data_IF_743360427470
#
_entry.id   IF_743360427470
#
_cell.length_a   1.000
_cell.length_b   1.000
_cell.length_c   1.000
_cell.angle_alpha   90.00
_cell.angle_beta   90.00
_cell.angle_gamma   90.00
#
_symmetry.space_group_name_H-M   'P 1'
#
loop_
_entity.id
_entity.type
_entity.pdbx_description
1 polymer ?
#
# COMPACT_ATOMS: atom_id res chain seq x y z
N UNK A 1 -68.41 30.08 54.18
CA UNK A 1 -68.26 29.41 52.52
C UNK A 1 -68.13 30.46 51.92
N UNK A 2 -66.81 30.48 51.47
CA UNK A 2 -66.19 31.16 50.45
C UNK A 2 -65.58 30.10 49.45
N UNK A 3 -65.89 29.67 48.47
CA UNK A 3 -65.78 28.57 47.72
C UNK A 3 -64.88 29.31 46.35
N UNK A 4 -63.10 29.21 46.69
CA UNK A 4 -62.05 29.82 45.86
C UNK A 4 -62.12 29.00 44.88
N UNK A 5 -62.65 28.84 43.48
CA UNK A 5 -62.38 28.25 42.52
C UNK A 5 -61.47 29.03 41.91
N UNK A 6 -59.78 28.13 41.76
CA UNK A 6 -58.86 29.11 40.23
C UNK A 6 -59.11 29.26 39.65
N UNK A 7 -59.40 30.37 38.61
CA UNK A 7 -59.36 30.97 37.34
C UNK A 7 -58.35 30.23 36.55
N UNK A 8 -58.53 29.71 35.44
CA UNK A 8 -57.67 29.28 34.85
C UNK A 8 -57.79 30.19 33.39
N UNK A 9 -56.33 30.58 33.68
CA UNK A 9 -56.35 31.57 32.32
C UNK A 9 -55.59 30.66 31.03
N UNK A 10 -56.39 30.33 29.87
CA UNK A 10 -55.93 29.82 28.74
C UNK A 10 -56.00 30.45 27.55
N UNK A 11 -54.17 30.87 27.81
CA UNK A 11 -53.96 31.74 26.44
C UNK A 11 -54.00 31.11 25.04
N UNK A 12 -55.07 30.96 24.74
CA UNK A 12 -54.76 30.61 23.36
C UNK A 12 -54.02 31.40 22.25
N UNK A 13 -53.11 31.60 21.49
CA UNK A 13 -51.91 32.20 20.81
C UNK A 13 -53.38 31.95 19.10
N UNK A 14 -53.94 32.89 18.80
CA UNK A 14 -54.39 32.76 17.50
C UNK A 14 -53.67 33.36 17.20
N UNK A 15 -52.59 32.80 16.42
CA UNK A 15 -51.38 33.50 15.12
C UNK A 15 -52.54 33.54 13.93
N UNK A 16 -52.49 34.84 14.21
CA UNK A 16 -53.24 35.57 12.78
C UNK A 16 -52.92 34.97 11.37
N UNK A 17 -53.73 34.45 10.93
CA UNK A 17 -53.91 33.71 9.19
C UNK A 17 -52.98 34.97 8.87
N UNK A 18 -52.18 35.48 8.38
CA UNK A 18 -51.89 36.38 6.61
C UNK A 18 -52.15 35.31 5.57
N UNK A 19 -53.04 35.62 5.19
CA UNK A 19 -53.81 34.87 4.27
C UNK A 19 -52.82 35.63 2.83
N UNK A 20 -52.69 34.39 2.23
CA UNK A 20 -52.00 34.89 0.56
C UNK A 20 -50.75 34.80 0.09
N UNK A 21 -49.91 33.55 0.29
CA UNK A 21 -49.07 33.20 -0.44
C UNK A 21 -49.11 32.22 -0.82
N UNK A 22 -49.99 30.92 -0.71
CA UNK A 22 -50.33 29.42 -1.00
C UNK A 22 -49.87 29.01 -2.49
N UNK A 23 -50.14 30.21 -3.32
CA UNK A 23 -49.94 29.90 -5.07
C UNK A 23 -48.38 29.91 -5.14
N UNK A 24 -47.27 29.94 -4.40
CA UNK A 24 -46.24 30.34 -5.08
C UNK A 24 -45.16 28.97 -4.73
N UNK A 25 -45.76 27.91 -3.76
CA UNK A 25 -45.02 26.84 -3.52
C UNK A 25 -45.07 25.81 -4.62
N UNK A 26 -46.05 25.71 -5.63
CA UNK A 26 -45.85 24.66 -6.81
C UNK A 26 -44.92 25.13 -7.39
N UNK A 27 -45.04 26.86 -7.56
CA UNK A 27 -43.69 27.20 -8.24
C UNK A 27 -42.20 27.31 -7.69
N UNK A 28 -42.06 27.24 -6.29
CA UNK A 28 -40.69 26.61 -5.93
C UNK A 28 -40.45 25.54 -6.47
N UNK A 29 -41.62 24.43 -6.48
CA UNK A 29 -40.84 23.49 -7.01
C UNK A 29 -40.75 23.01 -8.43
N UNK A 30 -41.82 23.88 -8.85
CA UNK A 30 -41.47 24.17 -10.56
C UNK A 30 -39.97 24.84 -11.14
N UNK A 31 -39.53 25.67 -9.96
CA UNK A 31 -38.64 26.90 -10.37
C UNK A 31 -37.48 25.40 -10.00
N UNK A 32 -37.39 24.73 -8.77
CA UNK A 32 -36.18 23.47 -7.96
C UNK A 32 -36.61 22.58 -9.83
N UNK A 33 -37.70 21.89 -10.13
CA UNK A 33 -37.61 21.17 -11.04
C UNK A 33 -36.91 21.49 -12.64
N UNK A 34 -37.33 22.52 -12.98
CA UNK A 34 -36.41 23.68 -13.96
C UNK A 34 -34.85 23.93 -14.04
N UNK A 35 -34.62 24.38 -12.48
CA UNK A 35 -33.18 24.47 -12.40
C UNK A 35 -32.50 22.95 -12.44
N UNK A 36 -32.92 22.01 -11.85
CA UNK A 36 -32.08 20.65 -11.96
C UNK A 36 -32.40 20.61 -13.42
N UNK A 37 -32.96 20.18 -14.14
CA UNK A 37 -33.03 20.43 -15.60
C UNK A 37 -32.47 20.79 -16.35
N UNK A 38 -31.79 22.52 -15.99
CA UNK A 38 -31.04 23.25 -16.87
C UNK A 38 -29.81 22.87 -16.05
N UNK A 39 -29.39 22.39 -14.74
CA UNK A 39 -28.30 21.82 -14.41
C UNK A 39 -27.74 20.60 -15.11
N UNK A 40 -28.38 19.11 -15.17
CA UNK A 40 -28.62 18.14 -16.03
C UNK A 40 -28.50 18.56 -17.59
N UNK A 41 -29.05 19.52 -18.22
CA UNK A 41 -28.74 20.13 -19.40
C UNK A 41 -27.27 20.93 -19.71
N UNK A 42 -26.99 21.40 -18.79
CA UNK A 42 -25.60 22.36 -18.58
C UNK A 42 -24.46 21.04 -19.06
N UNK A 43 -24.86 20.21 -17.87
CA UNK A 43 -23.80 19.15 -17.83
C UNK A 43 -23.42 18.17 -19.02
N UNK A 44 -24.59 17.96 -19.27
CA UNK A 44 -24.90 17.12 -21.16
C UNK A 44 -24.22 17.92 -21.63
N UNK A 45 -24.30 19.17 -21.92
CA UNK A 45 -23.90 19.94 -23.25
C UNK A 45 -22.24 19.92 -23.25
N UNK A 46 -21.91 19.96 -21.93
CA UNK A 46 -20.46 20.07 -21.24
C UNK A 46 -20.20 18.88 -22.31
N UNK A 47 -20.63 18.04 -21.36
CA UNK A 47 -20.15 16.73 -22.29
C UNK A 47 -20.40 16.45 -23.49
N UNK A 48 -21.36 16.82 -23.92
CA UNK A 48 -21.21 17.10 -25.96
C UNK A 48 -20.21 18.05 -26.00
N UNK A 49 -19.46 19.18 -25.85
CA UNK A 49 -19.02 19.81 -25.98
C UNK A 49 -17.05 19.59 -25.97
N UNK A 50 -17.24 18.58 -24.76
CA UNK A 50 -15.90 18.00 -24.32
C UNK A 50 -15.59 16.67 -25.51
N UNK A 51 -14.50 16.56 -26.30
CA UNK A 51 -13.47 15.50 -27.31
C UNK A 51 -13.84 14.42 -26.22
N UNK A 52 -13.78 13.07 -27.59
CA UNK A 52 -13.34 12.17 -26.79
C UNK A 52 -12.31 11.46 -25.81
N UNK A 53 -11.11 12.44 -25.85
CA UNK A 53 -10.02 11.76 -25.15
C UNK A 53 -10.43 12.88 -23.63
N UNK A 54 -10.80 13.88 -23.66
CA UNK A 54 -11.10 14.30 -22.42
C UNK A 54 -12.41 13.65 -21.42
N UNK A 55 -13.26 13.57 -22.36
CA UNK A 55 -14.47 12.69 -21.41
C UNK A 55 -14.02 11.11 -20.67
N UNK A 56 -13.19 10.72 -21.67
CA UNK A 56 -12.01 9.33 -20.61
C UNK A 56 -11.15 9.87 -19.17
N UNK A 57 -10.67 11.28 -19.86
CA UNK A 57 -9.78 11.56 -18.32
C UNK A 57 -11.01 11.80 -17.37
N UNK A 58 -12.15 12.29 -17.23
CA UNK A 58 -13.13 12.63 -16.52
C UNK A 58 -13.18 11.48 -15.95
N UNK A 59 -13.50 10.48 -16.65
CA UNK A 59 -14.30 9.57 -16.46
C UNK A 59 -13.50 8.20 -15.00
N UNK A 60 -11.90 8.43 -15.53
CA UNK A 60 -10.90 7.63 -14.80
C UNK A 60 -10.74 8.60 -13.36
N UNK A 61 -10.90 9.77 -13.60
CA UNK A 61 -11.10 10.23 -11.88
C UNK A 61 -12.28 9.90 -11.03
N UNK A 62 -13.32 10.06 -11.50
CA UNK A 62 -14.19 8.86 -10.55
C UNK A 62 -14.26 7.54 -10.51
N UNK A 63 -13.62 6.55 -11.43
CA UNK A 63 -13.25 5.36 -10.86
C UNK A 63 -12.36 5.15 -10.14
N UNK A 64 -11.93 6.00 -9.78
CA UNK A 64 -10.44 6.05 -8.93
C UNK A 64 -10.12 7.12 -7.85
N UNK A 65 -10.91 7.30 -7.31
CA UNK A 65 -11.25 8.86 -6.49
C UNK A 65 -9.58 8.74 -5.97
N UNK A 66 -8.72 8.81 -5.64
CA UNK A 66 -7.19 8.90 -4.90
C UNK A 66 -7.24 10.58 -4.34
N UNK A 67 -7.07 10.39 -2.78
CA UNK A 67 -7.03 11.41 -2.03
C UNK A 67 -6.04 12.79 -2.20
N UNK A 68 -5.09 12.04 -3.51
CA UNK A 68 -3.80 12.85 -3.39
C UNK A 68 -3.96 13.52 -4.72
N UNK A 69 -4.14 14.92 -4.74
CA UNK A 69 -3.97 15.88 -6.03
C UNK A 69 -2.29 15.82 -6.43
N UNK A 70 -2.38 15.19 -7.73
CA UNK A 70 -1.38 15.30 -8.25
C UNK A 70 -0.70 13.83 -8.89
N UNK A 71 -1.83 12.64 -8.81
CA UNK A 71 -1.06 11.56 -9.62
C UNK A 71 -2.64 10.97 -10.09
N UNK A 72 -2.77 11.48 -11.12
CA UNK A 72 -3.71 10.79 -12.07
C UNK A 72 -3.14 9.17 -12.50
N UNK A 73 -3.40 8.00 -12.62
CA UNK A 73 -2.00 6.88 -12.86
C UNK A 73 -3.43 6.56 -14.46
N UNK A 74 -2.38 6.54 -14.88
CA UNK A 74 -1.72 5.84 -16.84
C UNK A 74 -2.43 6.97 -17.85
N UNK A 75 -1.64 6.69 -18.77
CA UNK A 75 -0.85 7.61 -19.46
C UNK A 75 -1.35 8.05 -20.76
N UNK A 76 -0.78 8.91 -21.14
CA UNK A 76 -0.78 9.78 -22.64
C UNK A 76 -0.72 9.51 -24.16
N UNK A 77 -1.78 9.29 -24.87
CA UNK A 77 -2.01 8.59 -25.91
C UNK A 77 -0.80 8.35 -26.91
N UNK A 78 -0.42 7.70 -27.61
CA UNK A 78 0.49 7.19 -28.31
C UNK A 78 -0.30 7.06 -29.74
N UNK A 79 0.31 6.71 -31.10
CA UNK A 79 -0.05 7.31 -32.19
C UNK A 79 -0.60 5.68 -32.91
N UNK A 80 -0.43 4.52 -31.94
CA UNK A 80 -1.13 3.28 -32.27
C UNK A 80 -2.37 3.15 -31.11
N UNK A 81 -3.08 4.21 -30.73
CA UNK A 81 -4.00 3.61 -29.93
C UNK A 81 -3.29 3.57 -28.23
N UNK A 82 -4.59 3.97 -27.32
CA UNK A 82 -4.23 3.98 -25.53
C UNK A 82 -3.07 3.07 -25.11
N UNK A 83 -2.47 3.62 -25.18
CA UNK A 83 -1.12 2.97 -24.38
C UNK A 83 0.61 2.88 -25.08
N UNK A 84 0.61 3.54 -25.78
CA UNK A 84 1.88 3.72 -26.91
C UNK A 84 2.34 4.37 -25.65
N UNK A 85 4.20 4.34 -26.06
CA UNK A 85 4.70 5.65 -25.20
C UNK A 85 4.83 6.52 -26.40
N UNK A 86 5.21 7.47 -25.79
CA UNK A 86 5.79 9.35 -26.69
C UNK A 86 6.81 9.42 -26.67
N UNK A 87 7.32 9.42 -27.65
CA UNK A 87 8.62 9.78 -28.07
C UNK A 87 8.59 11.21 -29.00
N UNK A 88 7.82 12.09 -28.37
CA UNK A 88 8.03 13.89 -28.70
C UNK A 88 8.10 14.90 -27.63
N UNK A 89 9.65 15.21 -27.71
CA UNK A 89 9.75 16.46 -27.10
C UNK A 89 8.83 17.35 -26.68
N UNK A 90 8.06 17.72 -25.82
CA UNK A 90 7.07 18.53 -25.79
C UNK A 90 8.05 20.38 -25.17
N UNK A 91 8.25 21.34 -26.66
CA UNK A 91 8.30 22.37 -26.34
C UNK A 91 7.08 22.99 -26.28
N UNK A 92 7.19 23.66 -24.89
CA UNK A 92 6.33 24.22 -24.72
C UNK A 92 6.75 25.68 -24.72
N UNK A 93 6.18 26.76 -25.93
CA UNK A 93 6.63 28.15 -25.94
C UNK A 93 6.09 28.76 -24.87
N UNK A 94 7.24 29.52 -24.20
CA UNK A 94 6.91 30.54 -23.34
C UNK A 94 7.15 30.34 -22.06
N UNK A 95 8.27 30.51 -21.86
CA UNK A 95 9.32 30.72 -20.42
C UNK A 95 10.64 30.92 -20.18
N UNK A 96 11.00 32.18 -20.40
CA UNK A 96 12.53 32.07 -20.63
C UNK A 96 13.42 31.47 -19.68
N UNK A 97 14.07 30.88 -21.06
CA UNK A 97 16.11 30.45 -20.27
C UNK A 97 16.06 30.75 -18.58
N UNK A 98 15.81 29.16 -17.87
CA UNK A 98 16.12 29.74 -16.51
C UNK A 98 17.80 29.04 -16.66
N UNK A 99 18.68 30.16 -16.94
CA UNK A 99 20.30 29.57 -16.27
C UNK A 99 20.24 29.03 -15.20
N UNK A 100 21.03 28.03 -15.09
CA UNK A 100 21.26 26.58 -14.15
C UNK A 100 22.61 27.79 -13.02
N UNK A 101 21.86 28.27 -12.47
CA UNK A 101 22.25 29.07 -11.03
C UNK A 101 22.91 28.00 -10.58
N UNK A 102 24.37 28.36 -10.13
CA UNK A 102 25.29 27.77 -9.16
C UNK A 102 24.63 27.95 -7.79
N UNK A 103 23.96 27.52 -6.93
CA UNK A 103 24.12 27.57 -5.38
C UNK A 103 23.77 26.60 -4.82
N UNK A 104 24.60 26.36 -3.50
CA UNK A 104 24.37 25.39 -2.58
C UNK A 104 23.04 24.96 -2.32
N UNK A 105 22.10 24.43 -2.21
CA UNK A 105 20.96 23.68 -1.68
C UNK A 105 20.90 22.45 -0.90
N UNK A 106 21.35 22.40 0.69
CA UNK A 106 21.45 21.27 1.16
C UNK A 106 20.31 20.22 1.38
N UNK A 107 19.37 20.95 0.98
CA UNK A 107 17.46 19.95 0.85
C UNK A 107 17.55 19.12 -1.21
N UNK A 108 18.20 18.85 -2.02
CA UNK A 108 18.29 18.80 -3.40
C UNK A 108 19.46 17.38 -2.96
N UNK A 109 19.73 16.55 -2.56
CA UNK A 109 19.78 15.13 -2.32
C UNK A 109 18.76 14.35 -2.63
N UNK A 110 18.18 14.86 -3.96
CA UNK A 110 17.01 13.55 -4.05
C UNK A 110 17.99 12.63 -4.63
N UNK A 111 18.47 11.49 -4.71
CA UNK A 111 19.18 10.86 -4.68
C UNK A 111 18.06 10.00 -6.42
N UNK A 112 18.39 10.86 -7.56
CA UNK A 112 17.69 10.25 -8.67
C UNK A 112 18.12 8.95 -9.05
N UNK A 113 17.14 8.00 -8.31
CA UNK A 113 16.78 6.27 -8.83
C UNK A 113 17.81 6.33 -10.24
N UNK A 114 18.78 5.98 -10.64
CA UNK A 114 19.61 6.14 -11.99
C UNK A 114 18.35 5.11 -12.47
N UNK A 115 17.84 5.25 -14.04
CA UNK A 115 17.29 4.49 -14.43
C UNK A 115 17.85 3.36 -14.41
N UNK A 116 17.38 2.02 -14.44
CA UNK A 116 18.36 0.83 -14.94
C UNK A 116 17.83 0.51 -16.24
N UNK A 117 18.82 0.59 -17.04
CA UNK A 117 18.63 0.26 -18.28
C UNK A 117 17.86 -1.14 -18.49
N UNK A 118 17.01 -0.72 -20.15
CA UNK A 118 15.83 -1.69 -20.15
C UNK A 118 16.44 -3.27 -20.59
N UNK A 119 17.87 -3.12 -21.11
CA UNK A 119 18.14 -4.27 -21.57
C UNK A 119 18.43 -4.80 -19.82
N UNK A 120 18.79 -4.23 -19.01
CA UNK A 120 19.37 -5.13 -17.22
C UNK A 120 18.22 -5.34 -16.25
N UNK A 121 17.13 -4.95 -17.29
CA UNK A 121 15.62 -5.29 -16.91
C UNK A 121 15.04 -6.71 -16.78
N UNK A 122 15.62 -7.00 -18.90
CA UNK A 122 15.03 -8.11 -19.45
C UNK A 122 15.62 -9.05 -19.09
N UNK A 123 17.50 -9.12 -19.05
CA UNK A 123 18.10 -9.89 -18.79
C UNK A 123 17.68 -10.60 -17.20
N UNK A 124 17.34 -9.66 -16.08
CA UNK A 124 16.52 -10.28 -14.60
C UNK A 124 15.59 -10.97 -14.83
N UNK A 125 14.65 -10.49 -15.46
CA UNK A 125 13.50 -11.06 -16.10
C UNK A 125 13.89 -12.45 -16.51
N UNK A 126 14.91 -12.97 -17.23
CA UNK A 126 14.97 -13.59 -18.00
C UNK A 126 15.89 -14.95 -16.80
N UNK A 127 16.54 -14.13 -15.64
CA UNK A 127 17.08 -14.83 -14.71
C UNK A 127 15.98 -15.34 -13.52
N UNK A 128 14.81 -14.47 -13.70
CA UNK A 128 14.23 -14.82 -12.64
C UNK A 128 12.92 -15.97 -12.80
N UNK A 129 12.92 -15.84 -14.38
CA UNK A 129 12.28 -17.30 -14.56
C UNK A 129 12.78 -18.41 -15.19
N UNK A 130 13.91 -18.23 -15.41
CA UNK A 130 14.67 -19.60 -15.24
C UNK A 130 14.71 -20.55 -14.02
N UNK A 131 15.04 -19.45 -12.99
CA UNK A 131 15.10 -19.65 -11.30
C UNK A 131 13.24 -20.18 -11.15
N UNK A 132 12.60 -20.05 -11.83
CA UNK A 132 11.48 -19.87 -11.11
C UNK A 132 10.98 -21.88 -11.78
N UNK A 133 11.87 -22.23 -13.52
CA UNK A 133 11.82 -22.79 -13.75
C UNK A 133 12.68 -24.37 -13.18
N UNK A 134 12.94 -23.44 -12.64
CA UNK A 134 14.16 -24.60 -11.87
C UNK A 134 14.06 -25.19 -10.53
N UNK A 135 13.08 -24.08 -10.05
CA UNK A 135 12.34 -24.39 -8.53
C UNK A 135 11.24 -25.62 -9.11
N UNK A 136 10.04 -25.14 -10.07
CA UNK A 136 8.88 -25.83 -10.26
C UNK A 136 9.69 -27.35 -10.93
N UNK A 137 10.91 -27.60 -11.35
CA UNK A 137 11.27 -29.00 -11.54
C UNK A 137 11.59 -29.76 -10.41
N UNK A 138 12.27 -28.65 -9.44
CA UNK A 138 12.88 -29.26 -8.34
C UNK A 138 11.96 -29.67 -7.48
N UNK A 139 10.80 -28.54 -7.68
CA UNK A 139 9.60 -29.35 -6.39
C UNK A 139 9.12 -30.84 -6.86
N UNK A 140 9.10 -30.62 -8.37
CA UNK A 140 8.08 -31.97 -9.00
C UNK A 140 9.61 -33.41 -8.53
N UNK A 141 10.73 -32.89 -8.62
CA UNK A 141 11.56 -34.14 -8.78
C UNK A 141 11.89 -34.74 -6.94
N UNK A 142 12.54 -33.59 -6.20
CA UNK A 142 12.48 -33.36 -4.84
C UNK A 142 11.58 -34.74 -4.39
N UNK A 143 11.92 -35.74 -3.38
CA UNK A 143 11.29 -36.50 -2.64
C UNK A 143 10.56 -35.70 -1.14
N UNK A 144 11.21 -34.46 -1.07
CA UNK A 144 10.85 -33.56 0.26
C UNK A 144 10.16 -32.79 -0.50
N UNK A 145 10.03 -31.93 -1.60
CA UNK A 145 9.30 -30.97 -2.06
C UNK A 145 8.04 -31.43 -2.68
N UNK A 146 8.09 -32.93 -3.50
CA UNK A 146 7.18 -33.16 -4.18
C UNK A 146 5.56 -33.58 -3.73
N UNK A 147 5.48 -34.14 -2.12
CA UNK A 147 4.09 -34.06 -1.62
C UNK A 147 3.51 -32.87 -0.78
N UNK A 148 4.47 -31.77 -1.42
CA UNK A 148 3.87 -30.22 -1.01
C UNK A 148 3.61 -29.20 -2.21
N UNK A 149 3.64 -29.62 -3.42
CA UNK A 149 3.39 -28.95 -4.74
C UNK A 149 2.59 -27.86 -4.23
N UNK A 150 1.33 -28.66 -4.02
CA UNK A 150 0.16 -28.00 -3.64
C UNK A 150 -0.11 -27.08 -2.50
N UNK A 151 1.02 -26.75 -1.84
CA UNK A 151 1.22 -25.38 -0.90
C UNK A 151 2.24 -24.66 -1.40
N UNK A 152 3.13 -25.13 -2.31
CA UNK A 152 3.75 -24.00 -3.01
C UNK A 152 3.79 -23.33 -4.01
N UNK A 153 3.32 -21.76 -4.14
CA UNK A 153 2.77 -21.52 -4.82
C UNK A 153 3.58 -20.19 -5.25
N UNK A 154 4.13 -20.18 -6.79
CA UNK A 154 5.42 -19.73 -7.36
C UNK A 154 4.70 -18.81 -8.55
N UNK A 155 5.21 -17.53 -8.44
CA UNK A 155 4.55 -16.19 -9.42
C UNK A 155 6.04 -15.64 -9.50
N UNK A 156 5.70 -14.89 -11.10
CA UNK A 156 6.35 -14.20 -10.90
C UNK A 156 5.74 -12.73 -11.12
N UNK A 157 6.06 -11.56 -10.27
CA UNK A 157 5.50 -9.93 -9.62
C UNK A 157 6.46 -8.99 -9.94
N UNK A 158 6.20 -7.71 -10.75
CA UNK A 158 6.63 -6.88 -10.87
C UNK A 158 8.25 -6.60 -9.86
N UNK A 159 8.35 -6.94 -8.77
CA UNK A 159 9.26 -6.51 -7.24
C UNK A 159 10.18 -7.85 -7.59
N UNK A 160 9.92 -9.47 -8.00
CA UNK A 160 10.36 -10.52 -8.44
C UNK A 160 9.90 -11.82 -8.30
N UNK A 161 10.82 -12.86 -8.45
CA UNK A 161 9.95 -14.10 -7.91
C UNK A 161 9.37 -14.35 -7.06
N UNK A 162 8.38 -14.54 -6.38
CA UNK A 162 7.38 -14.79 -5.40
C UNK A 162 7.30 -15.87 -5.05
N UNK A 163 7.65 -16.83 -3.83
CA UNK A 163 7.47 -18.20 -3.88
C UNK A 163 7.04 -18.33 -2.06
N UNK A 164 5.47 -18.70 -2.03
CA UNK A 164 4.54 -18.43 -1.51
C UNK A 164 4.37 -20.01 -0.60
N UNK A 165 4.77 -20.24 0.71
CA UNK A 165 4.05 -21.29 1.21
C UNK A 165 3.04 -20.89 2.03
N UNK A 166 2.29 -22.22 1.61
CA UNK A 166 0.80 -21.69 2.41
C UNK A 166 0.20 -22.74 3.16
N UNK A 167 -0.47 -22.83 4.04
CA UNK A 167 -0.94 -23.67 5.53
C UNK A 167 -2.20 -24.46 4.14
N UNK A 168 -2.68 -25.46 4.81
CA UNK A 168 -3.61 -26.57 4.84
C UNK A 168 -4.17 -27.02 5.92
N UNK A 169 -5.63 -27.22 5.85
CA UNK A 169 -6.19 -27.58 7.20
C UNK A 169 -5.31 -28.85 8.07
N UNK A 170 -5.41 -29.95 7.46
CA UNK A 170 -4.33 -31.80 7.78
C UNK A 170 -2.71 -31.21 7.72
N UNK A 171 -2.46 -30.11 6.95
CA UNK A 171 -0.91 -29.55 7.27
C UNK A 171 -0.53 -28.24 7.10
N UNK A 172 -0.18 -27.92 8.33
CA UNK A 172 -0.02 -26.32 9.10
C UNK A 172 1.62 -26.22 8.96
N UNK A 173 2.12 -25.23 9.09
CA UNK A 173 3.50 -25.23 8.51
C UNK A 173 4.06 -24.96 10.24
N UNK A 174 3.47 -24.53 10.58
CA UNK A 174 3.55 -24.13 12.27
C UNK A 174 3.29 -25.21 13.27
N UNK A 175 3.09 -24.90 14.24
CA UNK A 175 2.21 -25.55 15.48
C UNK A 175 1.24 -24.27 16.00
N UNK A 176 0.35 -25.08 16.37
CA UNK A 176 -0.52 -24.05 16.51
C UNK A 176 -0.58 -23.12 17.34
N UNK A 177 -0.97 -21.99 17.20
CA UNK A 177 -0.27 -20.78 17.80
C UNK A 177 1.00 -20.38 18.19
N UNK A 178 1.95 -20.91 17.00
CA UNK A 178 3.13 -20.83 17.72
C UNK A 178 3.96 -20.08 16.00
N UNK A 179 5.30 -20.30 16.66
CA UNK A 179 6.39 -19.80 15.62
C UNK A 179 6.93 -20.76 15.12
N UNK A 180 7.09 -22.16 16.00
CA UNK A 180 7.74 -23.24 15.87
C UNK A 180 6.88 -23.79 14.22
N UNK A 181 8.05 -24.07 13.83
CA UNK A 181 8.21 -24.82 12.08
C UNK A 181 7.88 -26.05 12.21
N UNK A 182 7.03 -26.40 11.58
CA UNK A 182 7.11 -28.07 11.50
C UNK A 182 8.18 -28.87 10.77
N UNK A 183 8.53 -30.18 11.09
CA UNK A 183 9.86 -30.76 10.50
C UNK A 183 9.76 -30.87 8.86
N UNK A 184 9.03 -31.47 8.46
CA UNK A 184 8.23 -30.95 6.97
C UNK A 184 8.76 -29.47 6.59
N UNK A 185 8.71 -28.58 6.86
CA UNK A 185 8.90 -27.32 6.44
C UNK A 185 10.42 -26.71 7.04
N UNK A 186 10.46 -26.83 7.88
CA UNK A 186 11.74 -27.07 7.64
C UNK A 186 12.71 -27.94 6.45
N UNK A 187 12.43 -28.64 6.47
CA UNK A 187 13.08 -29.78 5.01
C UNK A 187 13.06 -28.68 4.03
N UNK A 188 11.58 -28.21 3.69
CA UNK A 188 11.22 -27.76 2.25
C UNK A 188 12.45 -26.35 2.24
N UNK A 189 12.04 -25.26 3.30
CA UNK A 189 13.37 -24.27 3.73
C UNK A 189 14.22 -24.31 3.16
N UNK A 190 14.74 -25.79 3.70
CA UNK A 190 16.25 -26.07 3.82
C UNK A 190 16.67 -26.47 2.31
N UNK A 191 15.90 -26.99 1.80
CA UNK A 191 16.11 -27.28 0.20
C UNK A 191 16.07 -26.13 -0.77
N UNK A 192 14.36 -25.06 -0.72
CA UNK A 192 14.83 -23.77 -1.19
C UNK A 192 15.99 -22.97 -1.01
N UNK A 193 16.92 -23.09 0.23
CA UNK A 193 17.93 -22.26 0.22
C UNK A 193 19.01 -22.41 -0.74
N UNK A 194 18.89 -23.45 -1.15
CA UNK A 194 19.87 -23.66 -2.17
C UNK A 194 19.86 -22.97 -3.49
N UNK A 195 18.46 -22.97 -3.91
CA UNK A 195 17.69 -22.89 -5.45
C UNK A 195 18.36 -20.98 -4.80
N UNK A 196 18.12 -20.23 -4.03
CA UNK A 196 17.78 -19.06 -3.52
C UNK A 196 19.42 -18.29 -3.50
N UNK A 197 20.37 -19.45 -3.20
CA UNK A 197 21.51 -18.96 -3.15
C UNK A 197 22.68 -19.27 -5.24
N UNK A 198 21.55 -19.70 -5.97
CA UNK A 198 22.10 -19.75 -6.92
C UNK A 198 21.93 -18.48 -8.07
N UNK A 199 20.98 -17.35 -7.50
CA UNK A 199 21.27 -16.28 -8.27
C UNK A 199 21.64 -15.18 -7.15
N UNK A 200 22.38 -13.94 -7.98
CA UNK A 200 22.55 -13.16 -6.61
C UNK A 200 21.98 -12.42 -5.94
N UNK A 201 20.87 -12.24 -6.26
CA UNK A 201 19.27 -11.66 -5.76
C UNK A 201 19.73 -11.65 -4.95
N UNK A 202 18.49 -10.24 -3.68
CA UNK A 202 18.55 -10.78 -2.24
C UNK A 202 17.16 -11.02 -1.79
N UNK A 203 16.39 -11.10 -0.85
CA UNK A 203 15.05 -11.53 -0.46
C UNK A 203 14.60 -10.81 0.45
N UNK A 204 13.41 -10.60 0.43
CA UNK A 204 12.10 -9.87 1.53
C UNK A 204 11.16 -11.09 1.79
N UNK A 205 11.36 -11.36 3.12
CA UNK A 205 10.26 -12.76 3.60
C UNK A 205 9.28 -11.93 4.63
N UNK A 206 8.41 -11.88 3.98
CA UNK A 206 6.73 -11.50 4.96
C UNK A 206 5.53 -12.79 5.21
N UNK A 207 5.38 -12.88 6.30
CA UNK A 207 4.95 -13.44 7.50
C UNK A 207 2.99 -13.39 7.53
N UNK A 208 2.62 -13.63 7.01
CA UNK A 208 1.24 -13.86 7.10
C UNK A 208 0.09 -14.77 7.46
N UNK A 209 -1.05 -14.10 8.53
CA UNK A 209 -1.83 -15.26 9.53
C UNK A 209 -3.32 -14.78 8.98
N UNK A 210 -4.30 -16.04 9.31
CA UNK A 210 -5.80 -15.46 9.90
C UNK A 210 -6.43 -14.29 10.95
N UNK A 211 -7.34 -14.40 10.42
CA UNK A 211 -8.04 -13.40 11.36
C UNK A 211 -8.41 -13.89 12.33
N UNK A 212 -8.18 -16.05 12.74
CA UNK A 212 -9.31 -16.59 13.97
C UNK A 212 -7.52 -15.41 15.24
N UNK A 213 -8.64 -15.36 16.34
CA UNK A 213 -8.13 -14.55 17.05
C UNK A 213 -6.91 -15.51 17.93
N UNK A 214 -5.98 -15.01 18.07
CA UNK A 214 -4.84 -15.56 18.84
C UNK A 214 -5.38 -15.51 20.24
N UNK A 215 -5.50 -16.40 21.14
CA UNK A 215 -5.44 -16.05 22.57
C UNK A 215 -4.22 -16.02 23.37
N UNK A 216 -3.65 -14.93 22.74
CA UNK A 216 -2.32 -14.81 23.15
C UNK A 216 -2.57 -14.43 25.27
N UNK A 217 -1.29 -14.31 25.49
CA UNK A 217 -0.68 -14.09 26.84
C UNK A 217 -0.23 -12.60 26.43
N UNK A 218 -1.19 -11.70 27.35
CA UNK A 218 -0.77 -10.39 27.03
C UNK A 218 0.15 -9.67 26.52
N UNK A 219 -0.70 -9.06 25.33
CA UNK A 219 -0.20 -8.55 24.61
C UNK A 219 0.37 -8.80 23.48
N UNK A 220 0.34 -10.44 22.85
CA UNK A 220 1.09 -10.89 21.74
C UNK A 220 -0.01 -10.90 20.78
N UNK A 221 0.07 -10.72 19.92
CA UNK A 221 -0.69 -10.77 19.03
C UNK A 221 -0.97 -11.48 17.36
N UNK A 222 -1.29 -11.92 16.44
CA UNK A 222 -1.32 -12.11 15.19
C UNK A 222 -0.33 -11.44 14.36
N UNK A 223 0.28 -9.76 14.81
CA UNK A 223 1.11 -9.01 14.35
C UNK A 223 2.56 -10.13 14.54
N UNK A 224 2.54 -9.87 16.33
CA UNK A 224 4.01 -10.57 16.64
C UNK A 224 4.20 -11.83 16.17
N UNK A 225 2.91 -12.99 16.04
CA UNK A 225 3.40 -14.09 15.55
C UNK A 225 3.50 -14.66 13.66
N UNK A 226 3.25 -13.19 13.13
CA UNK A 226 3.18 -12.83 12.04
C UNK A 226 4.84 -13.06 10.94
N UNK A 227 5.65 -12.00 12.57
CA UNK A 227 6.76 -11.43 12.49
C UNK A 227 8.08 -12.56 12.95
N UNK A 228 7.30 -13.38 13.83
CA UNK A 228 8.05 -14.50 14.25
C UNK A 228 8.38 -15.82 13.77
N UNK A 229 7.19 -16.16 12.73
CA UNK A 229 7.13 -16.76 11.92
C UNK A 229 7.81 -16.40 10.52
N UNK A 230 7.87 -15.25 9.87
CA UNK A 230 8.67 -14.87 9.18
C UNK A 230 10.30 -14.86 9.34
N UNK A 231 10.80 -14.63 11.31
CA UNK A 231 12.12 -14.86 10.86
C UNK A 231 12.34 -16.03 11.62
N UNK A 232 11.25 -17.33 11.72
CA UNK A 232 11.71 -18.89 11.76
C UNK A 232 11.76 -19.16 10.46
N UNK A 233 10.98 -18.85 9.22
CA UNK A 233 11.73 -18.84 7.96
C UNK A 233 12.84 -18.68 7.63
N UNK A 234 13.04 -17.41 7.85
CA UNK A 234 14.49 -17.13 8.06
C UNK A 234 15.78 -17.75 8.25
N UNK A 235 15.19 -18.09 9.72
CA UNK A 235 16.27 -19.39 10.68
C UNK A 235 16.61 -20.23 9.53
N UNK A 236 15.06 -20.72 9.65
CA UNK A 236 15.03 -22.42 8.44
C UNK A 236 15.82 -22.15 7.47
N UNK A 237 15.95 -21.31 6.69
CA UNK A 237 16.78 -20.62 4.89
C UNK A 237 18.29 -21.11 5.43
N UNK A 238 18.47 -19.90 6.33
CA UNK A 238 20.05 -20.21 6.90
C UNK A 238 20.28 -21.42 7.11
N UNK A 239 20.33 -22.20 8.18
CA UNK A 239 19.96 -23.51 8.54
C UNK A 239 20.58 -24.19 7.56
N UNK A 240 19.79 -24.32 6.01
CA UNK A 240 19.85 -24.74 4.54
C UNK A 240 20.81 -23.80 3.89
N UNK A 241 22.09 -22.79 4.09
CA UNK A 241 23.21 -22.68 3.56
C UNK A 241 23.11 -21.41 2.78
N UNK A 242 21.48 -20.53 3.79
CA UNK A 242 21.39 -19.25 2.62
C UNK A 242 22.13 -18.22 3.32
N UNK A 243 23.00 -17.81 2.99
CA UNK A 243 23.63 -16.37 3.06
C UNK A 243 23.00 -15.49 4.32
N UNK A 244 23.45 -14.66 5.09
CA UNK A 244 22.46 -13.73 5.51
C UNK A 244 22.27 -13.06 5.27
N UNK A 245 23.13 -11.90 4.30
CA UNK A 245 23.31 -10.60 3.65
C UNK A 245 22.17 -11.30 2.15
N UNK A 246 21.79 -11.97 1.80
CA UNK A 246 20.62 -12.39 1.20
C UNK A 246 19.41 -11.39 1.75
N UNK A 247 19.05 -10.97 3.04
CA UNK A 247 18.04 -11.49 3.62
C UNK A 247 18.10 -9.67 3.33
N UNK A 248 17.39 -9.29 2.69
CA UNK A 248 16.77 -7.48 2.93
C UNK A 248 15.86 -6.74 4.50
N UNK A 249 14.66 -7.66 3.43
CA UNK A 249 14.01 -7.54 5.50
C UNK A 249 13.28 -8.71 5.60
N UNK A 250 12.92 -8.41 6.87
CA UNK A 250 11.50 -9.42 7.42
C UNK A 250 10.49 -8.52 7.88
N UNK A 251 9.25 -9.01 6.86
CA UNK A 251 7.67 -8.08 7.94
C UNK A 251 6.89 -9.09 8.38
N UNK A 252 6.04 -8.62 9.12
CA UNK A 252 4.67 -8.76 9.27
C UNK A 252 3.76 -8.95 9.36
N UNK A 253 2.62 -9.29 8.59
CA UNK A 253 1.39 -8.18 7.94
C UNK A 253 0.09 -8.38 8.88
N UNK A 254 0.59 -9.80 9.95
CA UNK A 254 -0.77 -10.05 10.27
C UNK A 254 -1.64 -10.85 9.43
N UNK A 255 -3.33 -9.97 9.64
CA UNK A 255 -4.31 -10.37 9.04
C UNK A 255 -4.62 -9.27 7.95
N UNK A 256 -3.80 -8.37 7.75
CA UNK A 256 -3.86 -7.50 6.88
C UNK A 256 -4.10 -7.68 5.16
N UNK A 257 -3.70 -8.69 4.59
CA UNK A 257 -3.62 -9.03 3.41
C UNK A 257 -3.52 -10.53 3.47
N UNK A 258 -5.00 -10.98 3.01
CA UNK A 258 -5.92 -11.86 3.57
C UNK A 258 -5.37 -12.38 2.01
N UNK A 259 -5.28 -13.76 2.03
CA UNK A 259 -4.72 -14.62 0.08
C UNK A 259 -6.40 -14.44 -0.33
N UNK A 260 -7.68 -15.53 0.97
CA UNK A 260 -8.83 -15.43 0.44
C UNK A 260 -10.03 -14.73 1.03
N UNK A 261 -9.90 -13.11 0.35
CA UNK A 261 -10.62 -12.76 1.06
C UNK A 261 -12.47 -12.98 1.21
N UNK A 262 -12.69 -13.92 1.12
CA UNK A 262 -14.20 -14.38 0.65
C UNK A 262 -14.14 -15.50 1.93
N UNK A 263 -13.03 -15.88 2.60
CA UNK A 263 -13.01 -16.62 3.63
C UNK A 263 -11.76 -16.05 4.47
N UNK A 264 -11.79 -15.13 5.81
CA UNK A 264 -11.14 -14.92 6.20
C UNK A 264 -10.20 -15.82 7.27
N UNK A 265 -10.76 -16.71 7.49
CA UNK A 265 -10.49 -17.99 8.62
C UNK A 265 -9.91 -19.36 7.52
N UNK A 266 -9.91 -19.05 6.51
CA UNK A 266 -9.10 -20.09 5.75
C UNK A 266 -7.48 -20.06 6.28
N UNK A 267 -7.17 -21.78 5.99
CA UNK A 267 -5.93 -21.67 6.16
C UNK A 267 -4.88 -21.33 5.17
N UNK A 268 -5.46 -21.25 3.94
CA UNK A 268 -4.17 -20.34 3.01
C UNK A 268 -3.66 -19.15 3.24
N UNK A 269 -4.52 -18.49 4.13
CA UNK A 269 -4.12 -17.15 5.02
C UNK A 269 -3.12 -16.82 5.34
N UNK A 270 -2.99 -18.21 6.28
CA UNK A 270 -1.50 -18.36 7.19
C UNK A 270 -0.12 -18.78 6.10
N UNK A 271 0.12 -18.01 5.53
CA UNK A 271 1.49 -17.88 4.44
C UNK A 271 3.01 -17.13 5.19
N UNK A 272 3.82 -17.94 4.48
CA UNK A 272 5.32 -17.14 4.21
C UNK A 272 5.28 -17.14 3.02
N UNK A 273 5.55 -15.81 2.48
CA UNK A 273 5.84 -15.26 1.03
C UNK A 273 7.24 -14.99 1.43
N UNK A 274 8.15 -15.33 0.35
CA UNK A 274 9.73 -15.29 -0.03
C UNK A 274 9.98 -14.33 -1.54
N UNK A 275 10.04 -13.81 -1.36
CA UNK A 275 10.01 -12.49 -2.74
C UNK A 275 11.50 -12.71 -3.06
N UNK A 276 12.55 -13.31 -4.22
CA UNK A 276 13.59 -13.08 -4.76
C UNK A 276 13.78 -11.56 -5.57
N UNK A 277 13.95 -10.88 -4.97
CA UNK A 277 13.80 -8.98 -5.32
C UNK A 277 14.39 -9.19 -6.81
N UNK A 278 13.93 -7.90 -7.23
CA UNK A 278 14.23 -6.98 -8.53
C UNK A 278 15.59 -6.18 -8.11
N UNK A 279 16.29 -5.85 -8.95
CA UNK A 279 17.29 -4.58 -8.40
C UNK A 279 16.49 -3.25 -7.84
N UNK A 280 15.83 -3.08 -8.59
CA UNK A 280 14.99 -1.98 -8.55
C UNK A 280 14.03 -2.15 -7.31
N UNK A 281 13.22 -3.34 -7.07
CA UNK A 281 12.80 -3.76 -5.81
C UNK A 281 13.40 -3.83 -4.58
N UNK A 282 14.75 -4.31 -4.49
CA UNK A 282 15.87 -3.96 -3.41
C UNK A 282 15.87 -3.23 -2.56
N UNK A 283 16.71 -1.94 -4.12
CA UNK A 283 17.04 -0.53 -4.12
C UNK A 283 15.39 0.08 -3.40
N UNK A 284 14.62 -0.07 -3.50
CA UNK A 284 13.22 0.54 -2.76
C UNK A 284 12.99 0.13 -1.43
N UNK A 285 13.31 -1.28 -1.14
CA UNK A 285 13.33 -1.60 -0.11
C UNK A 285 14.13 -1.01 0.86
N UNK A 286 15.41 -1.40 0.72
CA UNK A 286 16.17 -0.14 1.04
C UNK A 286 16.39 1.53 1.28
N UNK A 287 15.89 1.80 0.41
CA UNK A 287 15.51 3.38 0.32
C UNK A 287 14.81 3.62 1.17
N UNK A 288 13.28 3.13 1.38
CA UNK A 288 12.46 2.90 2.70
C UNK A 288 12.90 2.99 3.76
N UNK A 289 14.06 2.49 4.37
CA UNK A 289 15.10 2.65 5.36
C UNK A 289 15.66 3.87 5.43
N UNK A 290 16.25 4.60 4.28
CA UNK A 290 17.70 5.14 4.84
C UNK A 290 16.67 6.99 4.13
N UNK A 291 15.93 6.87 4.92
CA UNK A 291 15.70 8.74 5.90
C UNK A 291 16.42 8.56 6.73
N UNK A 292 17.93 8.67 6.38
CA UNK A 292 18.81 9.11 7.83
C UNK A 292 18.52 10.28 8.45
N UNK A 293 17.31 9.84 9.61
CA UNK A 293 16.91 11.09 10.52
C UNK A 293 18.46 11.36 10.92
N UNK A 294 19.01 12.48 10.73
CA UNK A 294 20.17 12.78 10.98
C UNK A 294 19.48 13.94 12.25
N UNK A 295 19.87 13.15 13.63
CA UNK A 295 19.35 13.72 14.52
C UNK A 295 19.92 15.54 14.72
N UNK A 296 18.74 16.13 14.54
CA UNK A 296 19.22 17.27 14.40
C UNK A 296 20.32 17.94 15.22
N UNK A 297 20.86 18.67 15.22
CA UNK A 297 21.88 19.30 15.88
C UNK A 297 21.41 19.76 17.36
N UNK A 298 21.55 18.94 18.21
CA UNK A 298 20.79 19.86 19.46
C UNK A 298 21.08 21.33 19.70
N UNK A 299 19.81 21.79 19.62
CA UNK A 299 19.63 23.63 18.98
C UNK A 299 20.12 24.07 20.93
N UNK A 300 21.34 24.64 21.16
CA UNK A 300 21.50 25.08 22.47
C UNK A 300 20.21 25.90 22.98
N UNK A 301 19.21 25.57 23.63
CA UNK A 301 18.08 26.11 24.13
C UNK A 301 18.54 27.49 24.39
N UNK A 302 17.60 28.31 24.35
CA UNK A 302 18.57 29.84 24.56
C UNK A 302 17.77 30.31 25.87
N UNK A 303 17.00 29.46 26.53
CA UNK A 303 16.34 29.38 27.67
C UNK A 303 17.70 29.55 28.94
N UNK A 304 18.42 28.20 28.49
CA UNK A 304 19.79 28.36 29.21
C UNK A 304 20.63 29.04 29.70
N UNK A 305 20.61 30.72 28.37
CA UNK A 305 21.48 31.65 28.70
C UNK A 305 20.94 32.46 29.36
N UNK A 306 19.92 32.91 29.89
CA UNK A 306 18.97 34.09 30.57
C UNK A 306 18.74 33.74 31.93
N UNK A 307 19.66 32.75 32.38
CA UNK A 307 20.17 32.46 33.71
C UNK A 307 21.50 32.70 34.64
N UNK A 308 22.36 33.43 33.83
CA UNK A 308 23.71 34.23 34.23
C UNK A 308 24.09 35.44 33.89
N UNK A 309 22.56 36.27 33.71
CA UNK A 309 22.98 37.56 34.53
C UNK A 309 23.55 37.84 35.41
N UNK A 310 24.78 38.60 36.14
CA UNK A 310 25.26 38.35 37.07
C UNK A 310 24.57 39.90 38.11
N UNK A 311 24.33 39.52 39.63
CA UNK A 311 23.93 40.62 40.34
C UNK A 311 24.60 41.85 40.77
N UNK A 312 23.69 43.13 40.00
CA UNK A 312 23.84 43.99 40.48
C UNK A 312 24.02 44.33 41.86
N UNK A 313 25.28 44.76 42.74
CA UNK A 313 24.87 45.05 43.88
C UNK A 313 24.81 46.69 43.97
N UNK A 314 23.56 47.34 44.95
CA UNK A 314 24.31 47.89 45.95
C UNK A 314 24.47 47.80 47.62
#
# INVERSE_FOLDING_TARGET
MADTKPTVIVRRVKKAGHAAHHGGAWKVAYADFVTAMMAFFLVLWLMAATTKPERAAISEYFRNPSPLAGSSSTPAPGMAGPGGASTSMIKLGGATDISRGNSNDPFQSQQATKPVPQTDREREKQQLEALKQELEEAISKSQALEPFKDQLLLDLTPEGLRIQIVDKQNRPMFDMGSASLKPYTREILRELSQFINHVPNRISITGHTDTTAYNAVHGYSNWELSADRANAARRALLDGGMTEEKVTRVVGLSSSVLFDRTQPDNPINRRISIVVMTKAAEAAALAGAGQEVALSPTAADADIQAALAPAVAP
#
